data_IF_899686018643
#
_entry.id   IF_899686018643
#
_cell.length_a   1.000
_cell.length_b   1.000
_cell.length_c   1.000
_cell.angle_alpha   90.00
_cell.angle_beta   90.00
_cell.angle_gamma   90.00
#
_symmetry.space_group_name_H-M   'P 1'
#
loop_
_entity.id
_entity.type
_entity.pdbx_description
1 polymer ?
#
# COMPACT_ATOMS: atom_id res chain seq x y z
N UNK A 1 0.06 19.93 23.21
CA UNK A 1 0.01 19.96 21.86
C UNK A 1 0.00 18.61 21.78
N UNK A 2 -1.23 17.75 21.03
CA UNK A 2 -1.19 16.39 20.42
C UNK A 2 -0.81 16.57 18.84
N UNK A 3 0.69 16.35 18.34
CA UNK A 3 1.15 16.45 16.83
C UNK A 3 0.40 15.47 16.20
N UNK A 4 -0.78 15.78 15.45
CA UNK A 4 -0.99 14.63 14.62
C UNK A 4 0.12 14.02 13.49
N UNK A 5 0.04 12.25 13.51
CA UNK A 5 1.11 12.18 12.73
C UNK A 5 0.78 12.99 11.21
N UNK A 6 2.24 13.54 10.91
CA UNK A 6 1.34 13.45 9.05
C UNK A 6 2.48 12.71 8.04
N UNK A 7 1.71 11.98 7.37
CA UNK A 7 1.78 10.93 6.85
C UNK A 7 2.88 11.49 5.40
N UNK A 8 3.57 11.31 5.15
CA UNK A 8 4.96 11.98 4.35
C UNK A 8 5.81 10.96 3.32
N UNK A 9 6.05 11.25 2.16
CA UNK A 9 6.85 10.46 1.47
C UNK A 9 8.78 10.40 2.39
N UNK A 10 8.92 9.34 2.11
CA UNK A 10 10.53 8.58 2.71
C UNK A 10 11.64 9.44 1.81
N UNK A 11 10.96 9.51 0.84
CA UNK A 11 12.07 9.85 -0.58
C UNK A 11 12.24 11.79 -0.33
N UNK A 12 11.18 12.04 -0.41
CA UNK A 12 11.15 13.48 -0.86
C UNK A 12 10.16 14.48 -0.08
N UNK A 13 9.54 13.93 1.01
CA UNK A 13 8.96 14.30 2.46
C UNK A 13 7.68 14.96 1.85
N UNK A 14 7.08 15.02 0.51
CA UNK A 14 5.79 15.53 0.63
C UNK A 14 4.59 15.20 1.09
N UNK A 15 3.28 15.63 1.50
CA UNK A 15 2.57 15.22 2.29
C UNK A 15 1.37 14.15 1.36
N UNK A 16 1.27 14.26 0.16
CA UNK A 16 0.65 13.50 -0.92
C UNK A 16 1.00 11.91 -0.99
N UNK A 17 1.07 11.60 0.47
CA UNK A 17 1.24 9.83 0.55
C UNK A 17 -0.34 9.13 1.46
N UNK A 18 -0.73 8.24 0.52
CA UNK A 18 -1.82 7.17 1.23
C UNK A 18 -1.28 6.93 2.51
N UNK A 19 -2.10 6.65 2.95
CA UNK A 19 -1.78 6.08 4.45
C UNK A 19 -1.35 4.74 5.20
N UNK A 20 -1.44 4.24 3.83
CA UNK A 20 -0.49 2.96 4.16
C UNK A 20 0.54 2.69 3.15
N UNK A 21 0.67 3.81 2.13
CA UNK A 21 1.87 4.04 1.68
C UNK A 21 3.08 4.72 2.18
N UNK A 22 4.62 3.91 1.54
CA UNK A 22 5.56 4.84 2.33
C UNK A 22 5.89 5.90 1.27
N UNK A 23 5.81 6.19 0.17
CA UNK A 23 6.34 7.23 -0.99
C UNK A 23 5.23 7.31 -1.82
N UNK A 24 5.34 8.78 -2.22
CA UNK A 24 4.17 9.55 -3.36
C UNK A 24 4.31 8.77 -4.57
N UNK A 25 3.75 9.06 -5.45
CA UNK A 25 3.46 8.58 -6.51
C UNK A 25 4.16 8.72 -7.65
N UNK A 26 5.06 10.12 -7.76
CA UNK A 26 6.17 10.41 -8.35
C UNK A 26 7.68 9.94 -7.86
N UNK A 27 7.66 9.33 -6.64
CA UNK A 27 9.02 8.68 -6.22
C UNK A 27 8.85 7.06 -6.41
N UNK A 28 7.65 6.75 -5.88
CA UNK A 28 7.30 5.34 -6.49
C UNK A 28 7.97 4.28 -8.07
N UNK A 29 7.70 5.22 -9.29
CA UNK A 29 8.22 4.45 -10.40
C UNK A 29 9.70 4.32 -10.29
N UNK A 30 10.27 5.13 -10.19
CA UNK A 30 11.46 5.20 -9.60
C UNK A 30 12.01 4.22 -8.62
N UNK A 31 11.47 3.38 -8.12
CA UNK A 31 11.95 3.09 -7.10
C UNK A 31 11.63 1.10 -7.19
N UNK A 32 10.30 1.11 -7.80
CA UNK A 32 9.56 -0.13 -8.48
C UNK A 32 11.20 -0.35 -9.48
N UNK A 33 11.43 0.40 -10.76
CA UNK A 33 12.26 0.34 -11.52
C UNK A 33 13.65 0.22 -10.70
N UNK A 34 14.13 0.58 -9.84
CA UNK A 34 15.43 -0.07 -8.92
C UNK A 34 15.02 -1.38 -8.26
N UNK A 35 13.49 -2.08 -8.66
CA UNK A 35 13.47 -3.26 -7.79
C UNK A 35 13.20 -2.78 -6.04
N UNK A 36 12.94 -1.99 -5.51
CA UNK A 36 13.27 -1.28 -3.93
C UNK A 36 12.01 -2.01 -3.86
N UNK A 37 10.59 -1.50 -4.18
CA UNK A 37 9.67 -1.72 -3.94
C UNK A 37 8.64 -2.72 -4.68
N UNK A 38 7.55 -3.35 -4.26
CA UNK A 38 7.01 -3.69 -5.19
C UNK A 38 5.56 -3.20 -5.88
N UNK A 39 5.49 -3.40 -7.10
CA UNK A 39 4.77 -2.80 -8.39
C UNK A 39 3.32 -2.88 -7.69
N UNK A 40 2.05 -1.54 -7.33
CA UNK A 40 1.17 -1.98 -6.67
C UNK A 40 0.33 -3.01 -6.84
N UNK A 41 0.35 -3.28 -5.50
CA UNK A 41 -1.63 -4.45 -5.74
C UNK A 41 -2.19 -3.89 -6.01
N UNK A 42 -2.47 -3.51 -7.09
CA UNK A 42 -4.05 -2.94 -7.44
C UNK A 42 -5.14 -4.19 -7.13
N UNK A 43 -5.70 -3.63 -6.30
CA UNK A 43 -6.94 -4.22 -5.15
C UNK A 43 -7.59 -5.46 -5.67
N UNK A 44 -7.04 -6.27 -5.99
CA UNK A 44 -7.62 -7.49 -6.71
C UNK A 44 -7.41 -8.80 -5.40
N UNK A 45 -7.58 -8.41 -4.73
CA UNK A 45 -7.71 -9.39 -3.33
C UNK A 45 -9.07 -9.03 -2.46
N UNK A 46 -10.19 -8.81 -3.14
CA UNK A 46 -11.39 -8.81 -2.60
C UNK A 46 -12.42 -10.39 -2.88
N UNK A 47 -11.61 -11.31 -3.69
CA UNK A 47 -12.72 -12.25 -4.38
C UNK A 47 -12.24 -13.57 -3.74
N UNK A 48 -11.83 -13.52 -2.54
CA UNK A 48 -11.68 -15.05 -1.74
C UNK A 48 -12.54 -15.53 -1.08
N UNK A 49 -14.07 -15.74 -2.04
CA UNK A 49 -14.98 -16.18 -1.47
C UNK A 49 -14.61 -17.28 -1.10
N UNK A 50 -13.95 -17.52 0.46
CA UNK A 50 -14.20 -19.14 0.99
C UNK A 50 -15.50 -19.88 0.79
N UNK A 51 -15.15 -20.90 -0.55
CA UNK A 51 -16.25 -22.01 -0.25
C UNK A 51 -16.07 -23.05 1.12
N UNK A 52 -17.11 -22.82 1.95
CA UNK A 52 -17.09 -23.63 3.01
C UNK A 52 -17.63 -24.95 2.62
N UNK A 53 -17.37 -25.65 2.10
CA UNK A 53 -18.35 -27.30 2.05
C UNK A 53 -18.96 -27.93 3.25
N UNK A 54 -20.07 -28.56 2.28
CA UNK A 54 -20.83 -28.88 4.17
C UNK A 54 -19.81 -29.86 4.75
N UNK A 55 -19.72 -29.35 6.07
CA UNK A 55 -18.94 -30.24 6.86
C UNK A 55 -20.11 -31.21 7.44
N UNK A 56 -19.94 -32.98 7.00
CA UNK A 56 -21.14 -34.10 7.10
C UNK A 56 -20.51 -34.40 8.85
N UNK A 57 -21.36 -34.20 9.84
CA UNK A 57 -21.06 -34.44 10.97
C UNK A 57 -22.38 -35.29 11.19
#
# INVERSE_FOLDING_TARGET
MSTSPRVVCVCCQVTEVAWYALTCDGCRPTLEAAGLIEPGASDASADQRIQIGPTDI
#
